data_IF_692168435967
#
_entry.id   IF_692168435967
#
_cell.length_a   1.000
_cell.length_b   1.000
_cell.length_c   1.000
_cell.angle_alpha   90.00
_cell.angle_beta   90.00
_cell.angle_gamma   90.00
#
_symmetry.space_group_name_H-M   'P 1'
#
loop_
_entity.id
_entity.type
_entity.pdbx_description
1 polymer ?
#
# COMPACT_ATOMS: atom_id res chain seq x y z
N UNK A 1 -21.18 -20.92 51.07
CA UNK A 1 -21.23 -20.03 50.29
C UNK A 1 -22.64 -19.73 50.13
N UNK A 2 -23.17 -18.65 50.28
CA UNK A 2 -24.81 -17.81 49.83
C UNK A 2 -24.78 -18.17 47.89
N UNK A 3 -25.66 -18.38 47.61
CA UNK A 3 -25.78 -18.50 46.23
C UNK A 3 -25.57 -16.96 45.79
N UNK A 4 -25.55 -15.63 46.16
CA UNK A 4 -25.28 -14.46 45.36
C UNK A 4 -23.78 -14.30 45.80
N UNK A 5 -22.81 -14.56 46.84
CA UNK A 5 -21.96 -14.90 46.36
C UNK A 5 -20.54 -15.30 45.49
N UNK A 6 -21.47 -16.73 45.26
CA UNK A 6 -21.19 -17.84 44.50
C UNK A 6 -21.44 -17.27 42.81
N UNK A 7 -22.57 -16.58 42.44
CA UNK A 7 -22.66 -15.54 41.38
C UNK A 7 -21.73 -14.54 41.32
N UNK A 8 -21.46 -13.86 42.40
CA UNK A 8 -20.43 -12.46 42.73
C UNK A 8 -19.26 -13.05 41.87
N UNK A 9 -18.67 -14.20 42.03
CA UNK A 9 -17.20 -15.10 41.87
C UNK A 9 -17.56 -15.54 40.58
N UNK A 10 -18.65 -15.85 40.32
CA UNK A 10 -18.71 -16.20 38.77
C UNK A 10 -18.10 -14.81 37.88
N UNK A 11 -19.45 -14.14 38.29
CA UNK A 11 -18.91 -13.09 37.48
C UNK A 11 -17.95 -12.35 37.55
N UNK A 12 -16.77 -11.97 38.30
CA UNK A 12 -15.76 -11.70 38.57
C UNK A 12 -14.77 -12.30 37.85
N UNK A 13 -14.70 -14.05 37.89
CA UNK A 13 -13.99 -14.36 37.35
C UNK A 13 -14.36 -14.21 35.34
N UNK A 14 -15.66 -13.91 35.35
CA UNK A 14 -15.70 -13.51 34.09
C UNK A 14 -15.14 -12.55 33.26
N UNK A 15 -15.31 -11.48 34.34
CA UNK A 15 -14.50 -10.19 33.53
C UNK A 15 -13.31 -10.41 33.60
N UNK A 16 -12.60 -11.05 34.81
CA UNK A 16 -11.33 -11.15 34.68
C UNK A 16 -10.62 -12.13 33.03
N UNK A 17 -11.78 -12.98 32.96
CA UNK A 17 -11.12 -13.64 31.43
C UNK A 17 -11.60 -12.99 30.68
N UNK A 18 -12.84 -12.07 30.52
CA UNK A 18 -12.75 -11.12 29.66
C UNK A 18 -11.55 -9.71 29.22
N UNK A 19 -11.09 -9.35 30.29
CA UNK A 19 -10.04 -8.84 30.51
C UNK A 19 -8.24 -9.40 30.13
N UNK A 20 -8.43 -10.44 29.93
CA UNK A 20 -7.16 -10.84 29.42
C UNK A 20 -7.42 -11.43 28.26
N UNK A 21 -8.58 -10.95 27.22
CA UNK A 21 -8.32 -11.26 26.25
C UNK A 21 -8.26 -9.94 24.98
N UNK A 22 -7.78 -9.09 26.05
CA UNK A 22 -7.39 -7.48 25.31
C UNK A 22 -5.59 -7.59 24.82
N UNK A 23 -5.56 -9.12 24.26
CA UNK A 23 -4.26 -8.82 23.09
C UNK A 23 -4.61 -7.42 22.52
N UNK A 24 -4.36 -6.09 22.79
CA UNK A 24 -3.53 -4.83 22.22
C UNK A 24 -2.52 -5.76 21.14
N UNK A 25 -2.53 -6.05 20.14
CA UNK A 25 -1.44 -6.15 19.38
C UNK A 25 -0.66 -5.53 19.23
N UNK A 26 0.12 -5.58 19.82
CA UNK A 26 1.14 -4.44 20.19
C UNK A 26 2.30 -4.57 19.23
N UNK A 27 2.65 -3.38 18.03
CA UNK A 27 3.40 -3.07 17.49
C UNK A 27 4.46 -3.57 18.19
N UNK A 28 5.36 -4.55 17.73
CA UNK A 28 6.46 -4.91 18.65
C UNK A 28 7.84 -4.51 17.76
N UNK A 29 7.55 -3.79 16.23
CA UNK A 29 8.56 -3.47 15.42
C UNK A 29 9.02 -2.05 15.49
N UNK A 30 10.06 -1.67 16.12
CA UNK A 30 10.01 -0.18 16.24
C UNK A 30 11.39 0.07 15.15
N UNK A 31 10.99 -0.45 13.83
CA UNK A 31 12.36 0.04 12.92
C UNK A 31 10.85 0.79 12.03
N UNK A 32 11.59 2.23 11.90
CA UNK A 32 10.74 3.43 10.82
C UNK A 32 11.01 3.87 9.84
N UNK A 33 12.51 3.23 9.43
CA UNK A 33 13.16 3.62 8.48
C UNK A 33 13.25 2.44 7.23
N UNK A 34 12.81 3.06 6.05
CA UNK A 34 12.23 1.99 4.87
C UNK A 34 13.77 1.37 4.65
N UNK A 35 15.06 1.78 4.78
CA UNK A 35 16.00 1.36 4.46
C UNK A 35 16.86 0.24 5.77
N UNK A 36 16.35 -0.20 6.52
CA UNK A 36 16.56 -0.71 7.76
C UNK A 36 15.81 -2.03 7.39
N UNK A 37 17.26 -3.22 7.69
CA UNK A 37 16.48 -4.80 7.76
C UNK A 37 15.64 -4.73 9.50
N UNK A 38 14.42 -5.93 8.94
CA UNK A 38 13.20 -6.05 10.22
C UNK A 38 12.71 -7.50 10.05
N UNK A 39 12.61 -8.17 11.09
CA UNK A 39 11.22 -9.12 10.94
C UNK A 39 10.25 -8.83 11.50
N UNK A 40 9.13 -9.18 11.07
CA UNK A 40 7.75 -8.26 12.03
C UNK A 40 7.34 -9.89 11.76
N UNK A 41 5.94 -9.89 12.66
CA UNK A 41 5.09 -10.74 13.21
C UNK A 41 3.90 -9.70 12.76
N UNK A 42 2.06 -10.81 12.82
CA UNK A 42 1.37 -10.14 12.54
C UNK A 42 0.96 -9.36 13.15
N UNK A 43 0.15 -8.17 13.32
CA UNK A 43 0.15 -7.15 13.75
C UNK A 43 1.43 -6.03 13.70
N UNK A 44 2.60 -5.84 13.75
CA UNK A 44 3.49 -4.93 13.69
C UNK A 44 3.49 -4.15 12.53
N UNK A 45 3.63 -2.99 12.75
CA UNK A 45 3.63 -2.02 11.70
C UNK A 45 5.25 -2.19 10.84
N UNK A 46 4.95 -2.21 9.52
CA UNK A 46 6.25 -2.36 8.37
C UNK A 46 6.34 -1.33 7.59
N UNK A 47 7.17 -0.73 7.91
CA UNK A 47 8.15 0.43 7.15
C UNK A 47 8.27 0.11 5.57
N UNK A 48 7.26 0.80 4.40
CA UNK A 48 8.66 0.63 3.45
C UNK A 48 8.30 1.94 2.55
N UNK A 49 9.17 2.34 1.78
CA UNK A 49 9.17 3.82 1.21
C UNK A 49 8.21 3.24 -0.43
N UNK A 50 7.60 4.07 -0.79
CA UNK A 50 7.59 4.64 -2.33
C UNK A 50 8.59 5.87 -2.90
N UNK A 51 9.39 6.00 -3.94
CA UNK A 51 10.19 6.42 -4.79
C UNK A 51 9.41 6.65 -5.91
N UNK A 52 9.38 7.78 -6.15
CA UNK A 52 8.87 8.18 -7.63
C UNK A 52 10.30 9.08 -8.51
N UNK A 53 10.44 8.53 -9.64
CA UNK A 53 11.50 8.93 -10.57
C UNK A 53 11.43 8.74 -11.99
N UNK A 54 12.25 9.08 -12.84
CA UNK A 54 12.44 8.27 -14.44
C UNK A 54 12.17 6.78 -14.55
N UNK A 55 11.84 5.91 -15.40
CA UNK A 55 12.25 4.48 -15.12
C UNK A 55 13.88 4.33 -14.97
N UNK A 56 14.51 4.59 -15.90
CA UNK A 56 16.00 4.56 -15.74
C UNK A 56 16.50 5.04 -14.56
N UNK A 57 16.14 6.24 -13.80
CA UNK A 57 16.81 6.02 -12.71
C UNK A 57 16.98 5.24 -11.51
N UNK A 58 16.21 4.25 -11.85
CA UNK A 58 15.75 3.12 -10.66
C UNK A 58 17.20 1.79 -11.08
N UNK A 59 17.68 2.08 -12.02
CA UNK A 59 18.67 1.11 -12.95
C UNK A 59 20.43 2.08 -12.77
N UNK A 60 21.29 0.81 -12.69
CA UNK A 60 22.68 0.84 -12.42
C UNK A 60 23.27 1.65 -13.77
N UNK A 61 23.59 2.42 -13.98
CA UNK A 61 24.46 3.58 -15.14
C UNK A 61 23.09 4.18 -16.10
N UNK A 62 21.86 4.18 -15.71
CA UNK A 62 20.48 3.91 -16.69
C UNK A 62 20.34 3.18 -17.62
N UNK A 63 21.37 2.17 -17.92
CA UNK A 63 20.96 0.93 -19.05
C UNK A 63 20.36 -0.14 -17.90
N UNK A 64 19.08 -0.47 -18.76
CA UNK A 64 17.85 -1.58 -17.88
C UNK A 64 18.50 -2.66 -17.64
N UNK A 65 19.73 -3.17 -17.25
CA UNK A 65 20.59 -4.50 -17.10
C UNK A 65 20.52 -4.80 -15.84
N UNK A 66 20.86 -3.35 -14.77
CA UNK A 66 20.51 -4.03 -13.38
C UNK A 66 19.46 -3.00 -12.44
N UNK A 67 18.78 -3.33 -11.61
CA UNK A 67 17.58 -2.83 -10.99
C UNK A 67 18.30 -2.24 -9.63
N UNK A 68 18.61 -1.17 -9.34
CA UNK A 68 18.87 -1.42 -7.44
C UNK A 68 17.76 -1.08 -6.69
N UNK A 69 17.70 -1.22 -5.16
CA UNK A 69 17.05 -0.46 -4.71
C UNK A 69 17.43 0.95 -4.31
N UNK A 70 16.07 1.99 -4.60
CA UNK A 70 16.06 3.16 -3.74
C UNK A 70 16.50 3.32 -2.77
N UNK A 71 17.20 2.19 -1.93
CA UNK A 71 18.01 2.28 -0.67
C UNK A 71 19.80 2.46 -1.14
N UNK A 72 20.24 2.39 -2.50
CA UNK A 72 21.41 2.40 -2.75
C UNK A 72 22.06 3.21 -3.46
N UNK A 73 22.72 4.37 -2.81
CA UNK A 73 23.43 5.74 -3.07
C UNK A 73 23.97 5.60 -4.62
N UNK A 74 24.36 4.73 -4.77
CA UNK A 74 24.69 4.54 -6.41
C UNK A 74 23.32 5.27 -7.51
N UNK A 75 22.08 5.07 -7.13
CA UNK A 75 21.19 5.62 -7.70
C UNK A 75 21.49 7.10 -7.37
N UNK A 76 21.14 7.70 -8.69
CA UNK A 76 21.08 9.78 -8.95
C UNK A 76 19.56 9.96 -8.31
N UNK A 77 19.19 9.43 -7.43
CA UNK A 77 17.49 9.40 -6.85
C UNK A 77 17.53 11.21 -6.51
N UNK A 78 18.11 11.94 -5.75
CA UNK A 78 18.21 12.96 -4.75
C UNK A 78 18.12 14.07 -6.16
N UNK A 79 19.69 13.70 -6.91
CA UNK A 79 19.70 14.81 -8.12
C UNK A 79 18.83 14.59 -9.24
N UNK A 80 17.88 13.32 -9.33
CA UNK A 80 16.87 13.58 -10.26
C UNK A 80 15.40 14.16 -10.10
N UNK A 81 15.51 14.80 -8.36
CA UNK A 81 14.36 15.60 -8.66
C UNK A 81 13.45 14.23 -7.91
N UNK A 82 13.76 13.16 -7.65
CA UNK A 82 12.96 11.97 -6.89
C UNK A 82 12.19 12.53 -6.11
N UNK A 83 10.56 11.99 -6.06
CA UNK A 83 10.18 12.27 -4.50
C UNK A 83 9.53 10.77 -3.77
N UNK A 84 9.38 10.95 -2.95
CA UNK A 84 9.56 9.71 -1.30
C UNK A 84 8.23 10.13 -0.78
N UNK A 85 7.71 8.75 -0.85
CA UNK A 85 6.40 8.72 0.28
C UNK A 85 6.44 7.50 1.49
N UNK A 86 6.61 7.27 2.60
CA UNK A 86 6.75 6.58 3.28
C UNK A 86 5.08 6.10 4.16
N UNK A 87 4.85 4.50 4.33
CA UNK A 87 4.24 3.97 4.62
C UNK A 87 4.23 3.09 5.57
N UNK A 88 3.56 2.80 6.57
CA UNK A 88 4.13 1.80 7.97
C UNK A 88 2.18 1.13 8.43
N UNK A 89 1.79 0.19 7.15
CA UNK A 89 0.71 -0.44 7.22
C UNK A 89 0.98 -1.49 8.44
N UNK A 90 0.07 -1.80 8.96
CA UNK A 90 0.33 -2.87 10.07
C UNK A 90 0.38 -4.65 9.65
N UNK A 91 0.70 -5.40 9.52
CA UNK A 91 1.55 -6.57 8.50
C UNK A 91 -0.04 -8.00 9.00
N UNK A 92 -0.40 -8.21 8.06
CA UNK A 92 -1.75 -8.77 7.78
C UNK A 92 -2.68 -8.11 8.11
N UNK A 93 -2.56 -6.65 7.60
CA UNK A 93 -4.10 -5.85 7.58
C UNK A 93 -4.19 -5.78 6.17
N UNK A 94 -5.37 -5.51 5.58
CA UNK A 94 -5.98 -4.74 4.35
C UNK A 94 -5.82 -3.57 4.61
N UNK A 95 -5.12 -2.55 3.89
CA UNK A 95 -5.06 -1.24 4.04
C UNK A 95 -4.85 -0.65 2.46
N UNK A 96 -5.52 0.83 2.47
CA UNK A 96 -5.91 1.55 1.42
C UNK A 96 -4.71 2.62 1.59
N UNK A 97 -3.48 2.97 1.16
CA UNK A 97 -2.59 3.55 1.11
C UNK A 97 -2.75 4.93 0.25
N UNK A 98 -2.78 5.94 0.60
CA UNK A 98 -3.30 7.27 -0.34
C UNK A 98 -2.16 8.03 -0.47
N UNK A 99 -1.65 8.37 -1.93
CA UNK A 99 -0.96 9.73 -2.07
C UNK A 99 -1.67 10.58 -2.64
N UNK A 100 -1.89 11.59 -1.83
CA UNK A 100 -2.28 12.89 -2.42
C UNK A 100 -1.78 13.62 -3.46
N UNK A 101 -1.98 14.11 -4.42
CA UNK A 101 -1.51 14.60 -5.56
C UNK A 101 -1.70 15.94 -6.03
N UNK A 102 -2.62 16.93 -4.87
CA UNK A 102 -2.95 18.18 -4.76
C UNK A 102 -1.29 19.23 -4.88
N UNK A 103 -0.61 18.89 -4.25
CA UNK A 103 0.91 19.56 -4.21
C UNK A 103 2.16 18.71 -4.95
N UNK A 104 1.52 17.25 -5.56
CA UNK A 104 2.51 16.38 -5.82
C UNK A 104 1.87 15.85 -7.51
N UNK A 105 3.14 16.20 -8.38
CA UNK A 105 2.16 15.83 -9.58
C UNK A 105 3.39 14.34 -9.93
N UNK A 106 2.64 13.30 -10.56
CA UNK A 106 3.78 12.18 -10.41
C UNK A 106 4.51 12.37 -11.72
N UNK A 107 3.70 12.40 -13.20
CA UNK A 107 4.51 13.10 -14.17
C UNK A 107 5.79 13.69 -14.25
N UNK A 108 5.60 15.21 -13.27
CA UNK A 108 6.97 16.23 -12.87
C UNK A 108 7.80 15.43 -12.02
N UNK A 109 7.32 14.67 -11.32
CA UNK A 109 8.37 13.33 -10.83
C UNK A 109 9.00 12.86 -11.75
N UNK A 110 8.97 11.99 -12.77
CA UNK A 110 9.32 10.91 -13.70
C UNK A 110 8.26 10.11 -14.33
N UNK A 111 6.99 9.89 -13.67
CA UNK A 111 6.32 8.97 -14.35
C UNK A 111 6.14 7.55 -13.48
N UNK A 112 7.25 6.87 -13.08
CA UNK A 112 7.18 5.98 -12.14
C UNK A 112 7.40 5.80 -11.25
N UNK A 113 7.24 4.66 -10.32
CA UNK A 113 7.49 4.20 -9.20
C UNK A 113 7.98 3.17 -8.53
N UNK A 114 8.73 3.41 -7.80
CA UNK A 114 9.21 1.79 -7.15
C UNK A 114 9.24 1.57 -5.80
N UNK A 115 8.54 0.40 -5.14
CA UNK A 115 8.17 0.53 -3.94
C UNK A 115 9.26 -0.40 -3.55
N UNK A 116 10.04 -0.20 -2.31
CA UNK A 116 11.41 -0.98 -1.44
C UNK A 116 11.34 -0.56 -0.11
N UNK A 117 12.15 -1.74 0.27
CA UNK A 117 12.43 -1.61 1.92
C UNK A 117 13.76 -2.77 2.25
N UNK A 118 14.43 -2.54 3.72
CA UNK A 118 15.45 -3.10 3.28
C UNK A 118 16.52 -2.46 2.96
N UNK A 119 17.91 -3.43 3.36
CA UNK A 119 19.22 -3.08 2.97
C UNK A 119 19.86 -3.96 2.68
N UNK A 120 20.35 -4.80 3.50
CA UNK A 120 21.07 -6.19 3.24
C UNK A 120 20.10 -7.26 2.13
N UNK A 121 18.60 -7.17 1.90
CA UNK A 121 18.22 -7.67 1.19
C UNK A 121 17.69 -6.95 -0.14
N UNK A 122 17.68 -5.73 0.23
CA UNK A 122 17.24 -4.50 -0.56
C UNK A 122 16.12 -5.09 -1.34
N UNK A 123 15.04 -5.54 -0.83
CA UNK A 123 13.45 -5.84 -1.51
C UNK A 123 13.11 -4.37 -2.34
N UNK A 124 12.56 -4.74 -3.55
CA UNK A 124 12.14 -3.37 -4.38
C UNK A 124 11.19 -4.38 -5.55
N UNK A 125 10.17 -3.56 -5.77
CA UNK A 125 9.33 -4.11 -7.02
C UNK A 125 10.19 -3.57 -8.76
N UNK A 126 9.47 -3.86 -9.37
CA UNK A 126 9.16 -3.28 -10.52
C UNK A 126 9.05 -2.13 -11.00
N UNK A 127 9.42 -1.39 -11.45
CA UNK A 127 9.08 0.38 -12.25
C UNK A 127 7.48 0.09 -12.46
N UNK A 128 6.62 1.23 -11.72
CA UNK A 128 5.61 0.86 -12.77
C UNK A 128 5.04 2.04 -12.54
N UNK A 129 4.03 2.64 -14.58
CA UNK A 129 3.74 3.21 -14.59
C UNK A 129 2.89 4.02 -13.77
N UNK A 130 2.82 4.96 -13.53
CA UNK A 130 1.95 6.12 -12.64
C UNK A 130 1.13 7.58 -13.41
N UNK A 131 2.04 8.09 -13.83
CA UNK A 131 1.64 9.20 -15.26
C UNK A 131 2.72 9.41 -16.11
N UNK A 132 1.91 10.25 -16.78
CA UNK A 132 2.54 11.40 -17.89
C UNK A 132 1.86 12.51 -18.41
N UNK A 133 2.15 12.94 -18.80
CA UNK A 133 1.53 14.67 -19.64
C UNK A 133 -0.09 13.98 -20.41
N UNK A 134 -0.50 12.72 -20.34
CA UNK A 134 -1.90 12.30 -21.12
C UNK A 134 -2.33 11.50 -20.19
N UNK A 135 -1.83 10.44 -20.01
CA UNK A 135 -2.59 9.77 -19.12
C UNK A 135 -1.57 9.48 -17.40
N UNK A 136 -3.02 9.30 -16.70
CA UNK A 136 -2.14 9.24 -15.01
C UNK A 136 -3.29 7.77 -14.16
N UNK A 137 -2.53 6.88 -14.08
CA UNK A 137 -3.02 5.62 -13.16
C UNK A 137 -3.16 5.56 -11.83
N UNK A 138 -4.40 5.34 -11.13
CA UNK A 138 -4.69 6.32 -9.54
C UNK A 138 -4.92 4.94 -8.71
N UNK A 139 -4.66 3.98 -9.45
CA UNK A 139 -4.97 2.53 -8.00
C UNK A 139 -4.15 1.28 -8.56
N UNK A 140 -3.37 0.70 -7.13
CA UNK A 140 -2.82 -0.08 -7.70
C UNK A 140 -2.69 -1.24 -6.35
N UNK A 141 -2.19 -1.96 -6.79
CA UNK A 141 -2.12 -3.51 -5.35
C UNK A 141 -0.86 -3.44 -5.33
N UNK A 142 -0.09 -3.55 -4.29
CA UNK A 142 1.11 -3.83 -4.50
C UNK A 142 1.05 -5.16 -3.03
N UNK A 143 1.85 -6.40 -3.20
CA UNK A 143 1.93 -7.11 -2.59
C UNK A 143 3.03 -7.50 -1.97
N UNK A 144 3.32 -7.61 -0.28
CA UNK A 144 4.63 -7.55 0.35
C UNK A 144 4.61 -9.51 0.39
N UNK A 145 5.82 -9.59 0.05
CA UNK A 145 5.95 -11.17 0.26
C UNK A 145 7.09 -11.43 1.56
N UNK A 146 6.44 -12.32 2.32
CA UNK A 146 7.71 -12.31 3.88
C UNK A 146 7.76 -13.71 3.45
N UNK A 147 9.16 -14.05 4.15
CA UNK A 147 9.71 -15.66 4.67
C UNK A 147 10.01 -15.34 6.07
N UNK A 148 9.84 -15.91 6.88
CA UNK A 148 9.88 -16.17 8.29
C UNK A 148 9.91 -14.52 8.99
N UNK A 149 9.06 -13.68 8.49
CA UNK A 149 8.80 -12.23 8.72
C UNK A 149 10.11 -11.37 7.96
N UNK A 150 11.00 -11.79 7.55
CA UNK A 150 11.41 -11.08 6.44
C UNK A 150 11.27 -10.71 5.30
N UNK A 151 11.22 -9.42 4.80
CA UNK A 151 10.62 -9.36 3.08
C UNK A 151 11.34 -9.64 2.57
N UNK A 152 11.08 -10.86 1.19
CA UNK A 152 11.70 -11.59 0.19
C UNK A 152 11.51 -10.14 -0.90
N UNK A 153 10.23 -9.74 -1.30
CA UNK A 153 9.45 -9.19 -2.29
C UNK A 153 8.75 -8.32 -2.60
N UNK A 154 8.82 -7.85 -3.19
CA UNK A 154 7.81 -6.40 -3.30
C UNK A 154 7.02 -6.66 -5.24
N UNK A 155 5.76 -6.94 -5.35
CA UNK A 155 5.72 -6.73 -6.56
C UNK A 155 4.12 -5.94 -6.59
N UNK A 156 3.94 -5.00 -7.79
CA UNK A 156 3.04 -4.73 -8.28
C UNK A 156 1.83 -5.46 -9.22
N UNK A 157 0.59 -5.78 -8.48
CA UNK A 157 -0.25 -6.59 -9.18
C UNK A 157 -0.99 -6.21 -10.36
N UNK A 158 -0.79 -6.62 -11.89
CA UNK A 158 -1.42 -5.80 -12.51
C UNK A 158 -2.86 -6.32 -12.69
N UNK A 159 -3.98 -5.54 -12.57
CA UNK A 159 -5.84 -5.65 -12.72
C UNK A 159 -6.34 -5.71 -14.05
N UNK A 160 -5.32 -5.62 -14.72
CA UNK A 160 -5.54 -5.69 -16.72
C UNK A 160 -7.11 -4.37 -16.77
N UNK A 161 -7.73 -4.43 -17.36
CA UNK A 161 -8.75 -3.41 -17.74
C UNK A 161 -10.32 -3.33 -17.52
N UNK A 162 -10.68 -4.32 -16.79
CA UNK A 162 -11.95 -4.88 -16.46
C UNK A 162 -12.35 -3.83 -15.45
N UNK A 163 -12.01 -2.85 -14.64
CA UNK A 163 -12.38 -2.02 -14.17
C UNK A 163 -12.56 -0.38 -14.93
N UNK A 164 -12.14 -0.01 -16.10
CA UNK A 164 -12.54 0.91 -17.12
C UNK A 164 -13.45 0.61 -18.01
N UNK A 165 -14.34 -0.70 -18.35
CA UNK A 165 -15.19 -0.87 -19.55
C UNK A 165 -16.24 -0.02 -19.32
N UNK A 166 -16.48 0.45 -18.34
CA UNK A 166 -17.54 1.15 -18.42
C UNK A 166 -17.24 2.61 -17.91
N UNK A 167 -16.85 3.39 -18.67
CA UNK A 167 -16.39 4.69 -18.17
C UNK A 167 -15.50 5.46 -19.58
N UNK A 168 -16.27 6.48 -19.99
CA UNK A 168 -15.62 7.10 -20.95
C UNK A 168 -14.43 7.98 -20.84
N UNK A 169 -14.24 8.13 -19.49
CA UNK A 169 -12.75 8.70 -19.05
C UNK A 169 -11.80 8.21 -18.42
N UNK A 170 -11.91 6.75 -18.50
CA UNK A 170 -11.05 5.47 -19.12
C UNK A 170 -10.36 5.15 -19.89
N UNK A 171 -9.10 4.82 -20.11
CA UNK A 171 -8.26 4.54 -21.15
C UNK A 171 -7.42 3.09 -20.14
N UNK A 172 -7.58 1.46 -21.07
CA UNK A 172 -6.84 0.36 -20.69
C UNK A 172 -5.38 1.11 -21.54
N UNK A 173 -4.67 0.79 -20.69
CA UNK A 173 -2.87 1.10 -20.82
C UNK A 173 -2.54 -0.15 -20.92
N UNK A 174 -1.75 -0.62 -22.51
CA UNK A 174 -0.89 -2.20 -22.60
C UNK A 174 -1.71 -2.95 -22.68
N UNK A 175 -3.15 -3.01 -22.12
CA UNK A 175 -3.81 -4.09 -21.53
C UNK A 175 -4.12 -4.30 -20.36
N UNK A 176 -3.37 -4.08 -19.40
CA UNK A 176 -2.94 -3.69 -18.35
C UNK A 176 -3.02 -2.62 -17.09
N UNK A 177 -3.41 -1.82 -17.51
CA UNK A 177 -3.30 -0.50 -16.73
C UNK A 177 -4.62 0.36 -17.01
N UNK A 178 -5.51 0.27 -15.62
CA UNK A 178 -6.81 1.27 -16.16
C UNK A 178 -6.08 2.66 -15.24
N UNK A 179 -5.94 4.05 -16.58
CA UNK A 179 -5.91 5.26 -15.99
C UNK A 179 -6.94 6.06 -16.89
N UNK A 180 -7.07 7.31 -16.08
CA UNK A 180 -7.60 8.52 -16.43
C UNK A 180 -6.71 9.50 -17.06
N UNK A 181 -7.51 10.37 -17.97
CA UNK A 181 -6.84 11.54 -18.68
C UNK A 181 -6.39 12.32 -17.93
N UNK A 182 -4.84 12.98 -17.91
CA UNK A 182 -4.83 13.70 -16.91
C UNK A 182 -4.93 15.22 -16.96
N UNK A 183 -5.76 15.26 -18.04
CA UNK A 183 -6.64 16.54 -18.05
C UNK A 183 -7.81 16.53 -17.33
N UNK A 184 -8.10 15.56 -17.21
CA UNK A 184 -9.27 15.23 -15.81
C UNK A 184 -9.04 15.20 -14.65
N UNK A 185 -8.17 15.53 -14.26
CA UNK A 185 -7.40 15.41 -12.79
C UNK A 185 -7.92 17.10 -12.40
N UNK A 186 -7.87 17.35 -11.19
CA UNK A 186 -8.07 18.46 -10.52
C UNK A 186 -6.79 19.22 -10.22
N UNK A 187 -5.62 18.99 -9.91
CA UNK A 187 -4.42 19.15 -10.00
C UNK A 187 -3.94 19.46 -11.40
N UNK A 188 -4.87 19.37 -12.92
CA UNK A 188 -4.52 19.44 -13.83
C UNK A 188 -5.62 20.48 -14.52
N UNK A 189 -6.66 21.20 -13.48
CA UNK A 189 -7.70 22.10 -14.04
C UNK A 189 -9.33 21.56 -14.01
N UNK A 190 -9.10 20.22 -14.22
CA UNK A 190 -10.10 19.38 -14.20
C UNK A 190 -10.94 19.27 -13.08
N UNK A 191 -12.00 17.85 -12.70
CA UNK A 191 -12.53 17.77 -11.90
C UNK A 191 -12.55 16.63 -10.74
N UNK A 192 -11.81 15.45 -11.01
CA UNK A 192 -11.79 14.41 -10.45
C UNK A 192 -10.34 14.17 -9.87
N UNK A 193 -10.63 13.79 -8.93
CA UNK A 193 -9.77 13.85 -7.54
C UNK A 193 -8.65 12.43 -8.16
N UNK A 194 -7.34 12.89 -8.48
CA UNK A 194 -6.18 11.76 -9.13
C UNK A 194 -5.07 11.78 -7.60
N UNK A 195 -5.74 11.64 -6.72
CA UNK A 195 -4.82 10.59 -5.73
C UNK A 195 -4.51 9.28 -6.01
N UNK A 196 -3.50 8.92 -5.46
CA UNK A 196 -3.13 7.60 -5.89
C UNK A 196 -3.41 7.00 -4.89
N UNK A 197 -4.25 5.39 -4.94
CA UNK A 197 -4.91 4.92 -4.22
C UNK A 197 -3.89 3.51 -4.22
N UNK A 198 -3.16 2.72 -2.77
CA UNK A 198 -2.39 2.02 -2.78
C UNK A 198 -3.01 0.53 -1.78
N UNK A 199 -3.51 -0.20 -2.35
CA UNK A 199 -4.09 -1.47 -1.83
C UNK A 199 -2.73 -2.20 -1.66
N UNK A 200 -2.98 -2.37 0.01
CA UNK A 200 -1.23 -3.29 0.43
C UNK A 200 -2.11 -5.04 0.91
N UNK A 201 -1.49 -5.77 0.51
CA UNK A 201 -1.19 -7.35 0.81
C UNK A 201 -0.15 -7.80 1.17
N UNK A 202 -0.75 -9.05 2.26
CA UNK A 202 0.56 -9.30 2.64
C UNK A 202 0.22 -10.99 2.31
N UNK A 203 1.75 -11.85 2.07
CA UNK A 203 1.79 -12.78 1.78
C UNK A 203 3.21 -13.68 2.36
N UNK A 204 2.97 -14.84 2.54
CA UNK A 204 4.23 -15.35 3.44
C UNK A 204 3.48 -15.65 4.76
N UNK A 205 5.02 -15.79 5.31
CA UNK A 205 5.12 -15.88 6.83
C UNK A 205 6.05 -15.21 7.81
N UNK A 206 4.97 -14.86 8.89
CA UNK A 206 5.49 -13.95 9.85
C UNK A 206 6.58 -14.89 10.57
N UNK A 207 7.70 -13.54 11.42
CA UNK A 207 8.65 -14.44 12.58
C UNK A 207 8.43 -15.50 13.24
N UNK A 208 7.08 -15.74 13.21
CA UNK A 208 6.93 -16.99 14.63
C UNK A 208 6.27 -18.28 13.20
N UNK A 209 6.54 -17.96 11.84
CA UNK A 209 6.23 -18.90 11.04
C UNK A 209 4.84 -18.95 11.01
N UNK A 210 3.90 -17.78 11.23
CA UNK A 210 2.21 -17.71 11.10
C UNK A 210 2.04 -17.59 9.80
N UNK A 211 0.96 -17.80 9.00
CA UNK A 211 0.64 -17.59 7.86
C UNK A 211 0.33 -16.13 7.46
N UNK A 212 0.49 -15.19 6.68
CA UNK A 212 -0.20 -14.30 6.22
C UNK A 212 -1.31 -14.35 5.13
N UNK A 213 -2.15 -14.12 5.35
CA UNK A 213 -3.31 -14.61 4.19
C UNK A 213 -4.02 -13.17 3.56
N UNK A 214 -3.71 -12.01 4.05
CA UNK A 214 -4.86 -10.97 3.61
C UNK A 214 -4.38 -11.08 2.04
N UNK A 215 -3.44 -11.42 1.34
CA UNK A 215 -3.71 -11.72 -0.16
C UNK A 215 -4.65 -12.50 -0.74
N UNK A 216 -5.02 -13.02 0.42
CA UNK A 216 -6.15 -14.57 -0.28
C UNK A 216 -7.60 -13.89 -0.36
N UNK A 217 -7.56 -12.58 1.01
CA UNK A 217 -8.57 -11.65 1.17
C UNK A 217 -8.85 -11.10 0.33
N UNK A 218 -7.80 -10.51 -0.27
CA UNK A 218 -8.27 -9.18 -1.58
C UNK A 218 -8.83 -10.07 -3.15
N UNK A 219 -8.09 -11.19 -3.24
CA UNK A 219 -8.53 -12.16 -4.12
C UNK A 219 -10.10 -12.99 -4.02
N UNK A 220 -10.34 -12.69 -2.68
CA UNK A 220 -11.75 -13.16 -2.41
C UNK A 220 -12.54 -12.03 -2.67
N UNK A 221 -12.20 -10.73 -1.91
CA UNK A 221 -13.00 -9.23 -1.69
C UNK A 221 -12.98 -8.91 -2.97
N UNK A 222 -12.02 -8.83 -4.45
CA UNK A 222 -12.33 -8.81 -5.87
C UNK A 222 -13.34 -9.65 -6.65
N UNK A 223 -13.36 -10.67 -6.42
CA UNK A 223 -14.81 -11.35 -6.89
C UNK A 223 -15.94 -10.27 -6.55
N UNK A 224 -15.95 -10.02 -5.83
CA UNK A 224 -17.36 -8.82 -5.11
C UNK A 224 -16.70 -7.51 -5.92
N UNK A 225 -16.21 -6.87 -6.66
CA UNK A 225 -15.82 -5.57 -7.79
C UNK A 225 -15.97 -4.60 -6.67
N UNK A 226 -14.36 -4.49 -6.05
CA UNK A 226 -13.90 -3.88 -5.01
C UNK A 226 -13.99 -2.41 -5.49
N UNK A 227 -13.52 -1.90 -6.66
CA UNK A 227 -14.04 -0.78 -6.84
C UNK A 227 -15.28 0.39 -6.82
N UNK A 228 -16.64 -0.86 -6.72
CA UNK A 228 -17.31 -0.55 -6.27
C UNK A 228 -17.57 0.11 -4.83
N UNK A 229 -17.40 -1.02 -4.05
CA UNK A 229 -17.44 -1.20 -2.66
C UNK A 229 -16.67 0.01 -1.95
N UNK A 230 -15.39 0.52 -2.36
CA UNK A 230 -14.43 1.50 -2.10
C UNK A 230 -14.56 2.81 -2.92
N UNK A 231 -14.50 2.78 -3.98
CA UNK A 231 -15.55 4.27 -4.69
C UNK A 231 -16.63 4.75 -3.82
N UNK A 232 -17.37 3.51 -3.29
CA UNK A 232 -18.70 4.10 -2.49
C UNK A 232 -18.17 4.67 -1.33
N UNK A 233 -17.19 3.84 -0.73
CA UNK A 233 -16.64 4.32 0.58
C UNK A 233 -15.75 5.70 0.72
N UNK A 234 -15.07 6.00 -0.24
CA UNK A 234 -14.24 7.23 -0.95
C UNK A 234 -15.55 8.32 -0.66
N UNK A 235 -16.75 7.99 -1.77
CA UNK A 235 -17.38 8.89 -1.88
C UNK A 235 -18.37 9.29 -0.69
N UNK A 236 -18.63 7.94 0.21
CA UNK A 236 -19.71 8.53 1.65
C UNK A 236 -18.33 8.95 2.66
N UNK A 237 -17.24 9.01 2.54
CA UNK A 237 -16.38 9.63 3.70
C UNK A 237 -16.33 10.64 3.17
N UNK A 238 -16.44 11.71 1.47
CA UNK A 238 -16.01 13.00 1.52
C UNK A 238 -17.65 13.22 1.69
N UNK A 239 -18.83 12.65 1.27
CA UNK A 239 -20.00 13.63 1.52
C UNK A 239 -20.00 13.26 2.74
N UNK A 240 -19.99 12.83 3.53
CA UNK A 240 -20.05 12.88 5.18
C UNK A 240 -18.76 14.12 5.75
N UNK A 241 -17.77 14.08 5.10
CA UNK A 241 -16.37 15.36 5.42
C UNK A 241 -17.64 16.78 5.26
N UNK A 242 -17.82 16.71 3.86
CA UNK A 242 -18.33 18.04 3.36
C UNK A 242 -20.05 18.46 3.78
N UNK A 243 -20.21 17.39 4.62
CA UNK A 243 -21.42 17.52 5.67
C UNK A 243 -21.38 18.29 7.19
N UNK A 244 -19.74 18.12 7.65
CA UNK A 244 -19.58 18.48 8.72
C UNK A 244 -19.00 19.85 8.75
N UNK A 245 -18.40 20.22 7.41
CA UNK A 245 -17.61 21.46 7.02
C UNK A 245 -18.07 22.55 5.94
#
# INVERSE_FOLDING_TARGET
>A
MSMRMRMMVMTMAMMMIMAMVINAASDTNKVFQPCTDTKVQISDGFTFGIAFSQKNSFYLNQNLSLQLSPCDHRLPLTSSGSQLSLFRPKVDEISLLTINTTNFQPDSAGGYMVAFAGRKYAARSTPAFVANGTYTVTSFTLVLEFQKGRLQNLFWKRDGCASCASRSNFVCLNKQDCAIRTTSCKNRGGSVDCSLGIQVAFSGTDKHLSSLNTWYEVEKLRQYSLYGLYSNLRSSLTDQYNKIF
#
